data_IF_489534540744
#
_entry.id   IF_489534540744
#
_cell.length_a   1.000
_cell.length_b   1.000
_cell.length_c   1.000
_cell.angle_alpha   90.00
_cell.angle_beta   90.00
_cell.angle_gamma   90.00
#
_symmetry.space_group_name_H-M   'P 1'
#
loop_
_entity.id
_entity.type
_entity.pdbx_description
1 polymer ?
#
# COMPACT_ATOMS: atom_id res chain seq x y z
N UNK A 1 -16.31 2.56 14.38
CA UNK A 1 -16.59 1.14 13.63
C UNK A 1 -17.51 1.13 12.35
N UNK A 2 -18.77 1.59 12.33
CA UNK A 2 -20.08 1.73 10.74
C UNK A 2 -18.99 2.24 9.40
N UNK A 3 -18.18 3.18 10.10
CA UNK A 3 -17.77 3.46 8.43
C UNK A 3 -16.39 2.89 8.24
N UNK A 4 -16.26 2.33 9.11
CA UNK A 4 -14.80 1.09 8.27
C UNK A 4 -15.64 -0.37 8.08
N UNK A 5 -16.85 -1.00 8.69
CA UNK A 5 -17.75 -1.64 7.88
C UNK A 5 -18.05 -1.47 6.34
N UNK A 6 -18.36 -0.10 6.45
CA UNK A 6 -18.89 0.52 4.97
C UNK A 6 -17.79 0.30 3.57
N UNK A 7 -16.42 0.81 4.49
CA UNK A 7 -15.18 0.77 3.99
C UNK A 7 -14.82 -0.66 3.23
N UNK A 8 -15.04 -1.64 3.99
CA UNK A 8 -14.98 -2.82 3.78
C UNK A 8 -15.98 -3.52 2.79
N UNK A 9 -17.02 -3.41 3.06
CA UNK A 9 -17.99 -3.90 2.19
C UNK A 9 -17.78 -3.50 0.95
N UNK A 10 -17.78 -1.81 0.73
CA UNK A 10 -17.43 -1.49 -0.72
C UNK A 10 -15.87 -1.74 -1.45
N UNK A 11 -15.16 -2.09 -0.64
CA UNK A 11 -14.28 -3.23 -0.91
C UNK A 11 -14.55 -4.44 -0.99
N UNK A 12 -14.90 -5.08 -0.39
CA UNK A 12 -15.67 -6.93 -0.88
C UNK A 12 -16.37 -6.52 -2.12
N UNK A 13 -17.34 -5.91 -2.37
CA UNK A 13 -17.70 -5.49 -3.65
C UNK A 13 -17.67 -4.65 -4.90
N UNK A 14 -16.01 -4.10 -4.65
CA UNK A 14 -14.92 -3.28 -5.79
C UNK A 14 -15.83 -3.82 -7.23
N UNK A 15 -15.16 -5.24 -7.58
CA UNK A 15 -15.59 -5.47 -8.35
C UNK A 15 -16.68 -5.52 -8.87
N UNK A 16 -17.79 -5.95 -8.47
CA UNK A 16 -19.59 -5.78 -8.34
C UNK A 16 -20.00 -4.96 -9.14
N UNK A 17 -19.50 -3.53 -8.27
CA UNK A 17 -19.65 -1.99 -7.85
C UNK A 17 -19.39 -1.61 -9.27
N UNK A 18 -17.57 -1.66 -9.31
CA UNK A 18 -16.93 -1.46 -10.92
C UNK A 18 -17.40 -1.96 -12.06
N UNK A 19 -18.16 -3.01 -12.02
CA UNK A 19 -18.61 -3.62 -13.38
C UNK A 19 -20.35 -3.30 -13.30
N UNK A 20 -21.19 -2.38 -12.20
CA UNK A 20 -22.55 -1.62 -12.33
C UNK A 20 -22.11 -0.78 -12.92
N UNK A 21 -20.55 0.30 -12.25
CA UNK A 21 -20.84 1.15 -12.76
C UNK A 21 -20.42 2.18 -14.36
N UNK A 22 -19.46 0.10 -14.80
CA UNK A 22 -18.85 0.50 -16.12
C UNK A 22 -19.47 -0.57 -17.02
N UNK A 23 -20.63 -1.06 -16.61
CA UNK A 23 -21.43 -2.22 -17.72
C UNK A 23 -21.62 -1.35 -18.82
N UNK A 24 -21.15 -0.44 -19.52
CA UNK A 24 -20.78 -0.18 -20.90
C UNK A 24 -19.55 0.02 -21.75
N UNK A 25 -18.70 -0.68 -20.59
CA UNK A 25 -17.42 -0.78 -21.39
C UNK A 25 -17.26 -2.50 -21.80
N UNK A 26 -17.33 -2.50 -23.33
CA UNK A 26 -17.02 -3.37 -23.79
C UNK A 26 -16.35 -4.79 -22.84
N UNK A 27 -17.46 -6.42 -22.97
CA UNK A 27 -16.65 -7.26 -22.91
C UNK A 27 -15.72 -7.63 -24.15
N UNK A 28 -14.40 -7.47 -23.24
CA UNK A 28 -13.05 -7.58 -24.03
C UNK A 28 -13.27 -9.18 -24.55
N UNK A 29 -13.31 -9.06 -25.84
CA UNK A 29 -13.40 -10.16 -26.94
C UNK A 29 -11.65 -10.39 -27.00
N UNK A 30 -11.24 -11.34 -26.72
CA UNK A 30 -9.74 -12.42 -26.86
C UNK A 30 -9.29 -11.98 -28.44
N UNK A 31 -9.00 -10.69 -28.25
CA UNK A 31 -7.93 -10.01 -29.48
C UNK A 31 -6.76 -10.25 -29.40
N UNK A 32 -6.12 -10.78 -29.91
CA UNK A 32 -4.57 -11.07 -29.57
C UNK A 32 -4.03 -9.82 -30.09
N UNK A 33 -4.14 -9.25 -29.62
CA UNK A 33 -3.21 -7.42 -29.94
C UNK A 33 -1.58 -7.66 -29.79
N UNK A 34 -0.96 -7.59 -30.59
CA UNK A 34 -0.08 -7.31 -31.11
C UNK A 34 1.02 -7.04 -29.78
N UNK A 35 2.22 -6.86 -29.50
CA UNK A 35 3.40 -5.81 -28.57
C UNK A 35 3.35 -4.36 -29.38
N UNK A 36 2.54 -3.49 -29.48
CA UNK A 36 2.86 -2.24 -29.92
C UNK A 36 3.85 -1.11 -29.27
N UNK A 37 4.73 -0.91 -30.09
CA UNK A 37 5.35 0.47 -29.66
C UNK A 37 4.63 1.10 -28.68
N UNK A 38 5.55 1.54 -27.51
CA UNK A 38 5.41 2.85 -26.63
C UNK A 38 4.66 3.69 -26.69
N UNK A 39 4.56 4.81 -28.14
CA UNK A 39 3.74 5.50 -28.12
C UNK A 39 2.37 4.98 -28.50
N UNK A 40 1.77 3.75 -28.75
CA UNK A 40 0.61 2.96 -28.99
C UNK A 40 0.10 3.55 -27.54
N UNK A 41 0.61 2.98 -26.30
CA UNK A 41 -0.05 2.68 -24.92
C UNK A 41 -0.50 3.55 -24.37
N UNK A 42 -0.18 4.61 -24.82
CA UNK A 42 -0.17 6.69 -23.77
C UNK A 42 -1.22 6.77 -24.60
N UNK A 43 -1.56 6.61 -25.65
CA UNK A 43 -2.48 6.94 -26.82
C UNK A 43 -3.91 5.96 -26.77
N UNK A 44 -3.82 4.88 -26.40
CA UNK A 44 -4.60 4.07 -25.74
C UNK A 44 -5.41 4.22 -24.47
N UNK A 45 -4.22 4.64 -23.40
CA UNK A 45 -5.02 4.91 -22.09
C UNK A 45 -5.45 6.43 -22.28
N UNK A 46 -5.40 7.33 -22.82
CA UNK A 46 -5.78 8.73 -22.99
C UNK A 46 -7.28 8.17 -23.73
N UNK A 47 -7.07 7.25 -25.05
CA UNK A 47 -8.50 7.66 -25.62
C UNK A 47 -9.22 6.69 -24.99
N UNK A 48 -9.18 5.98 -23.52
CA UNK A 48 -9.61 4.81 -22.73
C UNK A 48 -9.80 5.47 -21.50
N UNK A 49 -10.37 7.02 -21.38
CA UNK A 49 -10.21 7.60 -19.77
C UNK A 49 -10.49 6.83 -18.36
N UNK A 50 -11.90 5.86 -18.99
CA UNK A 50 -12.58 5.50 -17.68
C UNK A 50 -12.13 4.21 -17.10
N UNK A 51 -11.45 3.39 -18.39
CA UNK A 51 -10.59 1.82 -18.74
C UNK A 51 -9.15 1.91 -17.72
N UNK A 52 -9.00 3.48 -17.91
CA UNK A 52 -7.17 3.81 -17.44
C UNK A 52 -7.62 3.91 -16.25
N UNK A 53 -9.00 4.94 -15.87
CA UNK A 53 -9.29 5.23 -14.26
C UNK A 53 -9.14 3.67 -13.38
N UNK A 54 -9.97 2.80 -13.77
CA UNK A 54 -10.46 1.53 -13.54
C UNK A 54 -8.75 1.13 -12.92
N UNK A 55 -7.72 1.10 -14.01
CA UNK A 55 -6.55 -0.02 -14.41
C UNK A 55 -5.97 0.45 -12.57
N UNK A 56 -5.90 1.33 -12.71
CA UNK A 56 -5.28 2.80 -11.92
C UNK A 56 -5.80 2.59 -10.73
N UNK A 57 -7.13 2.55 -9.96
CA UNK A 57 -7.62 2.83 -8.48
C UNK A 57 -7.44 1.24 -8.19
N UNK A 58 -7.26 0.40 -9.17
CA UNK A 58 -7.21 -1.12 -8.82
C UNK A 58 -5.76 -1.77 -8.56
N UNK A 59 -4.61 -1.04 -9.46
CA UNK A 59 -3.63 -1.49 -9.60
C UNK A 59 -2.60 -0.49 -7.88
N UNK A 60 -3.81 1.04 -7.53
CA UNK A 60 -3.24 1.31 -6.20
C UNK A 60 -3.63 0.62 -5.02
N UNK A 61 -4.73 0.07 -5.01
CA UNK A 61 -5.79 -0.96 -4.34
C UNK A 61 -4.18 -2.22 -3.75
N UNK A 62 -3.78 -2.55 -4.62
CA UNK A 62 -2.54 -3.71 -4.86
C UNK A 62 -1.29 -2.99 -4.15
N UNK A 63 -0.95 -2.07 -4.23
CA UNK A 63 0.21 -1.02 -3.67
C UNK A 63 0.01 -1.43 -2.32
N UNK A 64 -1.06 -1.22 -1.59
CA UNK A 64 -1.72 -0.73 0.04
C UNK A 64 -1.20 -2.48 0.02
N UNK A 65 -2.08 -3.49 -0.36
CA UNK A 65 -2.32 -4.71 -0.04
C UNK A 65 -0.85 -5.19 0.23
N UNK A 66 -0.14 -5.18 -1.07
CA UNK A 66 1.62 -5.80 -1.24
C UNK A 66 2.59 -5.23 -0.05
N UNK A 67 1.81 -3.60 0.25
CA UNK A 67 2.68 -3.05 1.56
C UNK A 67 2.31 -3.86 2.51
N UNK A 68 1.01 -4.35 3.32
CA UNK A 68 0.47 -4.79 4.36
C UNK A 68 1.43 -6.20 4.25
N UNK A 69 1.44 -6.89 3.09
CA UNK A 69 2.05 -8.27 3.30
C UNK A 69 3.76 -8.28 3.17
N UNK A 70 4.35 -7.05 2.66
CA UNK A 70 5.66 -6.84 3.26
C UNK A 70 5.72 -6.08 4.79
N UNK A 71 5.17 -5.81 5.54
CA UNK A 71 5.23 -5.29 7.26
C UNK A 71 5.19 -6.72 7.59
N UNK A 72 4.23 -7.17 7.43
CA UNK A 72 3.62 -8.48 8.12
C UNK A 72 4.78 -9.65 8.39
N UNK A 73 5.16 -9.34 6.98
CA UNK A 73 6.03 -10.82 6.59
C UNK A 73 7.40 -10.29 5.93
N UNK A 74 8.37 -9.56 6.82
CA UNK A 74 9.43 -8.97 6.42
C UNK A 74 10.44 -9.79 5.60
N UNK A 75 10.22 -11.24 5.99
CA UNK A 75 10.71 -12.06 5.21
C UNK A 75 10.32 -13.20 4.39
N UNK A 76 10.27 -12.37 2.89
CA UNK A 76 8.76 -13.26 2.12
C UNK A 76 9.25 -14.70 1.82
N UNK A 77 10.15 -15.04 2.10
CA UNK A 77 11.28 -16.35 1.50
C UNK A 77 10.47 -17.35 2.92
N UNK A 78 10.35 -16.99 4.03
CA UNK A 78 10.15 -17.83 5.31
C UNK A 78 8.37 -17.89 5.06
N UNK A 79 7.67 -19.03 5.33
CA UNK A 79 6.54 -19.10 5.54
C UNK A 79 5.92 -18.25 6.90
N UNK A 80 5.40 -17.32 6.72
CA UNK A 80 4.96 -16.32 7.98
C UNK A 80 4.07 -17.64 8.34
N UNK A 81 3.97 -17.58 9.74
CA UNK A 81 2.87 -18.26 10.49
C UNK A 81 1.53 -16.97 10.67
N UNK A 82 0.76 -17.25 10.58
CA UNK A 82 -0.13 -15.83 10.05
C UNK A 82 -0.78 -15.54 11.52
N UNK A 83 -0.35 -16.54 12.82
CA UNK A 83 -0.24 -15.50 14.42
C UNK A 83 1.08 -14.07 13.56
N UNK A 84 2.56 -14.38 13.76
CA UNK A 84 3.38 -13.56 13.94
C UNK A 84 2.77 -12.28 13.06
N UNK A 85 2.40 -12.67 11.58
CA UNK A 85 2.66 -11.92 10.53
C UNK A 85 1.44 -11.04 10.90
N UNK A 86 0.44 -11.48 11.73
CA UNK A 86 -0.73 -10.37 12.73
C UNK A 86 0.47 -9.51 13.50
N UNK A 87 1.00 -10.35 14.31
CA UNK A 87 1.69 -9.42 15.42
C UNK A 87 2.44 -8.81 15.23
N UNK A 88 3.72 -8.61 13.80
CA UNK A 88 4.68 -8.26 13.30
C UNK A 88 3.46 -6.43 12.76
N UNK A 89 1.80 -6.78 12.19
CA UNK A 89 1.35 -6.07 11.50
C UNK A 89 0.57 -5.10 12.58
N UNK A 90 -0.04 -5.83 13.77
CA UNK A 90 -0.42 -4.95 14.97
C UNK A 90 0.96 -4.13 15.64
N UNK A 91 1.93 -5.00 16.30
CA UNK A 91 3.46 -4.20 16.27
C UNK A 91 3.52 -2.41 15.38
N UNK A 92 3.48 -2.89 13.98
CA UNK A 92 3.76 -1.53 12.89
C UNK A 92 2.66 -0.64 13.66
N UNK A 93 1.38 -1.34 13.27
CA UNK A 93 0.53 0.51 13.51
C UNK A 93 0.45 0.52 15.21
N UNK A 94 1.11 -0.02 16.17
CA UNK A 94 0.98 1.03 17.24
C UNK A 94 2.38 1.75 17.74
N UNK A 95 3.37 1.04 17.02
CA UNK A 95 4.81 2.11 17.06
C UNK A 95 4.02 3.26 15.72
N UNK A 96 3.42 3.14 14.71
CA UNK A 96 3.04 4.38 13.93
C UNK A 96 2.37 5.00 14.37
N UNK A 97 1.27 4.68 15.15
CA UNK A 97 0.62 6.03 16.14
C UNK A 97 1.46 6.46 17.08
N UNK A 98 2.31 5.92 17.98
CA UNK A 98 3.17 6.24 19.17
C UNK A 98 4.01 7.40 18.47
N UNK A 99 4.63 7.15 17.85
CA UNK A 99 5.70 8.03 16.79
C UNK A 99 5.18 8.88 16.35
N UNK A 100 3.71 8.96 15.54
CA UNK A 100 2.96 9.74 15.04
C UNK A 100 2.61 11.14 16.37
N UNK A 101 2.40 10.70 17.77
CA UNK A 101 1.85 11.28 18.72
C UNK A 101 3.26 12.07 19.05
N UNK A 102 4.23 11.45 19.32
CA UNK A 102 5.46 12.09 19.96
C UNK A 102 6.24 13.04 19.25
N UNK A 103 5.86 12.94 17.89
CA UNK A 103 6.49 13.89 16.79
C UNK A 103 6.51 15.40 17.17
N UNK A 104 7.46 15.84 17.49
CA UNK A 104 7.25 17.16 17.82
C UNK A 104 7.65 18.77 16.30
N UNK A 105 7.92 17.80 15.24
CA UNK A 105 7.86 18.16 14.02
C UNK A 105 6.70 18.62 13.19
N UNK A 106 6.19 19.82 13.14
CA UNK A 106 4.90 20.23 12.86
C UNK A 106 5.01 20.66 11.32
N UNK A 107 4.71 19.97 10.40
CA UNK A 107 4.57 19.99 8.92
C UNK A 107 3.33 20.87 8.71
N UNK A 108 3.62 22.06 7.75
CA UNK A 108 2.36 22.68 7.11
C UNK A 108 1.71 22.01 6.33
N UNK A 109 0.55 22.20 5.90
CA UNK A 109 -0.86 21.50 4.45
C UNK A 109 0.34 21.51 3.79
N UNK A 110 0.54 22.58 2.88
CA UNK A 110 1.50 22.69 1.65
C UNK A 110 2.27 21.36 1.35
N UNK A 111 3.39 21.63 2.34
CA UNK A 111 4.46 20.16 2.44
C UNK A 111 3.64 18.85 2.46
N UNK A 112 2.85 18.88 3.38
CA UNK A 112 1.83 17.69 3.24
C UNK A 112 1.51 16.77 1.90
N UNK A 113 0.61 17.74 1.25
CA UNK A 113 0.39 17.91 -0.33
C UNK A 113 1.40 17.57 -1.00
N UNK A 114 2.37 18.01 -0.71
CA UNK A 114 3.91 17.64 -1.53
C UNK A 114 4.11 16.60 -1.75
N UNK A 115 4.03 16.18 -0.56
CA UNK A 115 4.72 14.80 -0.18
C UNK A 115 3.55 14.13 -0.71
N UNK A 116 2.08 13.97 -0.74
CA UNK A 116 0.95 13.23 -1.33
C UNK A 116 1.17 13.15 -2.73
N UNK A 117 1.10 14.40 -3.62
CA UNK A 117 1.64 14.80 -4.92
C UNK A 117 2.78 13.87 -5.41
N UNK A 118 3.50 13.79 -4.95
CA UNK A 118 5.31 12.99 -5.24
C UNK A 118 4.84 11.43 -5.07
N UNK A 119 3.89 11.17 -3.85
CA UNK A 119 3.35 9.86 -3.87
C UNK A 119 2.76 9.82 -4.76
N UNK A 120 1.98 9.92 -5.63
CA UNK A 120 1.03 9.88 -6.77
C UNK A 120 1.57 9.62 -8.27
N UNK A 121 2.39 11.02 -8.19
CA UNK A 121 3.28 10.64 -9.71
C UNK A 121 4.11 9.92 -9.19
N UNK A 122 4.73 9.00 -8.49
CA UNK A 122 5.65 7.80 -8.64
C UNK A 122 4.83 7.12 -8.88
N UNK A 123 3.48 6.76 -8.17
CA UNK A 123 2.58 5.15 -8.22
C UNK A 123 2.27 5.18 -9.84
N UNK A 124 1.82 6.62 -10.63
CA UNK A 124 1.83 6.63 -11.65
C UNK A 124 2.52 6.32 -12.53
N UNK A 125 4.26 7.13 -12.39
CA UNK A 125 5.29 6.60 -12.96
C UNK A 125 5.53 5.00 -13.53
N UNK A 126 5.06 4.66 -12.00
CA UNK A 126 5.71 2.82 -11.83
C UNK A 126 4.56 1.72 -12.95
N UNK A 127 3.19 2.86 -12.61
CA UNK A 127 2.06 1.84 -13.35
C UNK A 127 2.42 2.22 -15.11
N UNK A 128 3.15 3.11 -15.49
CA UNK A 128 3.18 3.37 -16.78
C UNK A 128 4.81 2.54 -17.25
N UNK A 129 5.58 2.49 -16.10
CA UNK A 129 6.90 1.55 -16.82
C UNK A 129 6.43 0.46 -16.77
N UNK A 130 5.74 -0.16 -15.74
CA UNK A 130 5.52 -1.91 -15.89
C UNK A 130 4.42 -1.82 -16.51
N UNK A 131 3.51 -1.40 -17.34
CA UNK A 131 2.28 -1.71 -18.43
C UNK A 131 3.56 -1.68 -19.63
N UNK A 132 4.60 -1.55 -19.71
CA UNK A 132 5.49 -2.04 -20.93
C UNK A 132 5.80 -2.81 -20.68
N UNK A 133 5.59 -3.95 -19.41
CA UNK A 133 6.22 -5.40 -19.77
C UNK A 133 5.13 -6.12 -20.51
N UNK A 134 5.15 -6.98 -21.26
CA UNK A 134 4.55 -7.58 -21.88
C UNK A 134 4.00 -9.00 -20.94
N UNK A 135 5.11 -9.34 -20.45
CA UNK A 135 4.83 -10.74 -19.19
C UNK A 135 3.81 -10.33 -18.34
N UNK A 136 3.81 -9.15 -17.93
CA UNK A 136 3.07 -8.75 -16.76
C UNK A 136 1.46 -7.73 -17.03
N UNK A 137 1.78 -7.21 -18.24
CA UNK A 137 0.21 -6.24 -18.23
C UNK A 137 -0.19 -6.78 -20.25
N UNK A 138 -1.31 -6.72 -20.42
CA UNK A 138 -1.59 -6.80 -22.14
C UNK A 138 -2.63 -5.93 -21.73
N UNK A 139 -2.72 -5.17 -23.24
CA UNK A 139 -3.69 -4.23 -23.54
C UNK A 139 -4.91 -4.48 -23.40
N UNK A 140 -6.15 -3.98 -22.19
CA UNK A 140 -7.37 -4.47 -21.85
C UNK A 140 -7.31 -5.25 -20.49
N UNK A 141 -6.08 -5.60 -20.06
CA UNK A 141 -6.48 -6.29 -18.92
C UNK A 141 -6.67 -5.49 -17.52
N UNK A 142 -7.51 -5.45 -16.99
CA UNK A 142 -8.12 -4.62 -15.54
C UNK A 142 -6.85 -4.50 -14.10
N UNK A 143 -5.98 -4.87 -14.47
CA UNK A 143 -4.47 -5.41 -13.85
C UNK A 143 -3.40 -5.20 -14.08
N UNK A 144 -2.53 -4.59 -13.78
CA UNK A 144 -1.01 -4.69 -14.04
C UNK A 144 -0.53 -5.53 -12.95
N UNK A 145 -0.19 -6.61 -13.58
CA UNK A 145 0.87 -7.35 -12.24
C UNK A 145 2.18 -6.62 -12.07
N UNK A 146 2.79 -7.29 -10.99
CA UNK A 146 4.26 -7.02 -10.43
C UNK A 146 4.22 -5.36 -10.17
N UNK A 147 3.13 -4.38 -9.76
CA UNK A 147 2.83 -2.98 -9.24
C UNK A 147 3.07 -3.48 -7.91
N UNK A 148 4.41 -3.01 -6.88
CA UNK A 148 4.14 -3.62 -5.62
C UNK A 148 4.73 -2.91 -4.70
N UNK A 149 4.05 -2.68 -3.14
CA UNK A 149 4.09 -1.75 -2.40
C UNK A 149 6.07 -1.51 -1.81
N UNK A 150 6.41 -2.80 -2.23
CA UNK A 150 7.92 -2.28 -2.01
C UNK A 150 8.52 -1.40 -2.71
N UNK A 151 8.53 -0.73 -3.72
CA UNK A 151 8.63 0.49 -4.31
C UNK A 151 8.16 1.81 -4.04
N UNK A 152 7.15 1.83 -2.69
CA UNK A 152 7.01 2.98 -1.78
C UNK A 152 7.59 2.75 -0.52
N UNK A 153 8.65 1.85 -0.01
CA UNK A 153 8.98 1.70 1.05
C UNK A 153 9.54 3.17 1.35
N UNK A 154 10.03 4.07 0.59
CA UNK A 154 10.27 5.51 1.29
C UNK A 154 8.95 6.36 1.81
N UNK A 155 7.91 5.94 1.79
CA UNK A 155 6.65 6.37 2.45
C UNK A 155 6.68 5.92 4.04
N UNK A 156 7.11 4.95 4.42
CA UNK A 156 7.39 3.72 5.68
C UNK A 156 7.42 5.45 6.34
N UNK A 157 9.05 5.86 6.65
CA UNK A 157 9.15 7.33 7.73
C UNK A 157 8.32 8.26 7.39
N UNK A 158 8.04 8.32 6.46
CA UNK A 158 7.00 9.74 5.88
C UNK A 158 5.56 9.62 6.65
N UNK A 159 5.36 8.68 7.17
CA UNK A 159 3.81 7.94 7.22
C UNK A 159 3.42 8.77 8.84
N UNK A 160 4.36 8.51 9.54
CA UNK A 160 4.69 9.46 10.61
C UNK A 160 4.20 11.01 11.10
N UNK A 161 4.90 11.80 9.78
CA UNK A 161 5.09 12.91 9.44
C UNK A 161 3.48 13.36 9.05
N UNK A 162 3.18 12.85 8.03
CA UNK A 162 1.88 12.59 7.63
C UNK A 162 0.55 12.91 8.65
N UNK A 163 1.15 11.62 9.52
CA UNK A 163 -0.17 11.34 10.60
C UNK A 163 -0.06 12.52 11.55
N UNK A 164 0.66 12.68 12.10
CA UNK A 164 1.14 13.77 13.31
C UNK A 164 -0.09 14.43 13.43
N UNK A 165 -0.11 15.45 12.57
CA UNK A 165 -1.56 16.27 12.94
C UNK A 165 -2.99 15.67 13.21
N UNK A 166 -2.92 15.34 12.50
CA UNK A 166 -4.39 13.85 12.60
C UNK A 166 -4.45 13.39 14.08
N UNK A 167 -3.35 12.89 14.67
CA UNK A 167 -2.95 12.06 15.76
C UNK A 167 -2.98 12.31 16.67
N UNK A 168 -2.23 13.98 16.57
CA UNK A 168 -2.11 14.86 18.04
C UNK A 168 -3.27 15.71 18.15
N UNK A 169 -4.44 15.84 17.37
CA UNK A 169 -5.78 16.41 17.72
C UNK A 169 -6.24 15.65 18.66
N UNK A 170 -6.38 13.85 18.35
CA UNK A 170 -7.19 13.32 19.00
C UNK A 170 -6.55 13.25 20.71
N UNK A 171 -5.75 13.94 21.16
CA UNK A 171 -5.36 13.78 22.59
C UNK A 171 -5.24 12.70 23.12
N UNK A 172 -5.52 11.40 22.60
CA UNK A 172 -5.65 10.19 22.57
C UNK A 172 -3.76 9.80 24.12
N UNK A 173 -3.13 10.70 24.19
CA UNK A 173 -1.62 10.18 24.08
C UNK A 173 -1.02 11.50 24.58
N UNK A 174 -1.20 12.24 25.74
CA UNK A 174 -0.76 13.23 26.83
C UNK A 174 0.08 12.24 27.75
N UNK A 175 1.38 13.03 27.73
CA UNK A 175 1.99 12.65 28.83
C UNK A 175 3.21 11.48 28.26
N UNK A 176 3.47 11.07 27.26
CA UNK A 176 4.71 10.25 26.85
C UNK A 176 5.81 10.85 27.22
N UNK A 177 6.64 9.93 28.07
CA UNK A 177 8.11 10.07 28.14
C UNK A 177 8.90 9.06 27.39
N UNK A 178 9.67 10.17 26.22
CA UNK A 178 10.38 10.04 25.27
C UNK A 178 11.23 8.64 25.38
N UNK A 179 12.07 8.61 26.71
CA UNK A 179 12.96 7.59 27.13
C UNK A 179 12.19 6.56 27.57
N UNK A 180 10.85 5.65 27.97
CA UNK A 180 10.53 4.87 28.19
C UNK A 180 9.87 4.92 27.16
N UNK A 181 9.34 5.22 25.73
CA UNK A 181 8.91 4.65 24.44
C UNK A 181 10.22 4.19 23.76
N UNK A 182 11.17 5.06 23.69
CA UNK A 182 12.63 4.23 22.99
C UNK A 182 13.06 2.85 23.88
N UNK A 183 13.03 3.05 24.74
CA UNK A 183 13.30 1.41 25.97
C UNK A 183 12.01 0.41 25.35
N UNK A 184 10.74 1.22 25.45
CA UNK A 184 9.72 -0.11 24.63
C UNK A 184 10.24 -0.29 23.36
N UNK A 185 9.93 0.49 22.09
CA UNK A 185 10.69 -0.04 20.92
C UNK A 185 11.76 -0.69 20.69
N UNK A 186 12.98 -0.86 21.79
CA UNK A 186 14.09 -1.81 21.48
C UNK A 186 13.43 -2.79 21.93
N UNK A 187 13.09 -3.05 23.09
CA UNK A 187 12.48 -4.27 23.89
C UNK A 187 11.92 -4.90 22.88
N UNK A 188 10.62 -4.47 21.98
CA UNK A 188 9.43 -5.15 21.36
C UNK A 188 10.19 -5.45 19.92
N UNK A 189 11.12 -4.49 19.70
CA UNK A 189 11.71 -4.87 18.49
C UNK A 189 12.41 -5.84 18.47
N UNK A 190 13.53 -6.22 19.34
CA UNK A 190 13.97 -7.37 19.86
C UNK A 190 13.03 -8.48 19.96
N UNK A 191 12.50 -8.63 20.71
CA UNK A 191 11.56 -9.57 20.93
C UNK A 191 10.76 -10.38 19.69
N UNK A 192 10.68 -9.63 19.04
CA UNK A 192 10.30 -9.46 17.57
C UNK A 192 10.89 -9.86 16.31
N UNK A 193 11.83 -9.64 16.18
CA UNK A 193 13.36 -10.11 15.77
C UNK A 193 13.73 -11.71 15.96
N UNK A 194 13.26 -11.59 17.52
CA UNK A 194 13.62 -13.24 17.93
C UNK A 194 12.43 -14.25 17.73
N UNK A 195 11.08 -14.12 17.68
CA UNK A 195 10.04 -14.58 17.64
C UNK A 195 10.10 -14.97 15.73
N UNK A 196 10.82 -13.90 14.90
CA UNK A 196 10.32 -14.06 13.55
C UNK A 196 11.39 -15.17 12.85
N UNK A 197 12.45 -14.91 13.51
CA UNK A 197 14.12 -16.33 13.51
C UNK A 197 13.48 -17.20 13.91
N UNK A 198 12.65 -17.67 14.68
CA UNK A 198 12.56 -18.56 15.49
C UNK A 198 11.75 -19.58 14.95
N UNK A 199 10.47 -19.06 14.09
CA UNK A 199 9.44 -19.60 12.58
C UNK A 199 10.51 -19.22 11.89
N UNK A 200 11.26 -18.30 11.51
CA UNK A 200 12.02 -18.70 10.50
C UNK A 200 12.98 -19.82 10.51
N UNK A 201 13.63 -20.19 11.52
CA UNK A 201 14.30 -21.46 11.50
C UNK A 201 13.39 -22.64 11.62
N UNK A 202 12.33 -22.80 12.20
CA UNK A 202 11.54 -24.20 12.23
C UNK A 202 10.52 -24.56 10.92
N UNK A 203 10.56 -22.95 10.17
CA UNK A 203 9.81 -22.68 8.73
C UNK A 203 11.04 -23.77 7.95
N UNK A 204 12.19 -23.65 7.93
CA UNK A 204 12.99 -24.41 7.41
C UNK A 204 13.72 -25.84 7.78
N UNK A 205 13.73 -26.52 8.66
CA UNK A 205 13.68 -27.62 9.06
C UNK A 205 12.42 -28.89 8.90
#
# INVERSE_FOLDING_TARGET
MLLGCILVTIWIKQETLLNFLFSGGASAGSSAVVNTLVPERLMFFINHPFYTLALLLRSFSDVFVTFQNSISSPWPFISPSQLISSINFIYFLISLLLLSATLKIQVNNFFRWGISILFFVITIGIFYAISGDPRVYKLGDLHIGGVQGRYHFYMIPLLPLLLSPSIQKLNLINDLNESKLSVFFMKTSYILLFLNTCVGMYAYL
#
